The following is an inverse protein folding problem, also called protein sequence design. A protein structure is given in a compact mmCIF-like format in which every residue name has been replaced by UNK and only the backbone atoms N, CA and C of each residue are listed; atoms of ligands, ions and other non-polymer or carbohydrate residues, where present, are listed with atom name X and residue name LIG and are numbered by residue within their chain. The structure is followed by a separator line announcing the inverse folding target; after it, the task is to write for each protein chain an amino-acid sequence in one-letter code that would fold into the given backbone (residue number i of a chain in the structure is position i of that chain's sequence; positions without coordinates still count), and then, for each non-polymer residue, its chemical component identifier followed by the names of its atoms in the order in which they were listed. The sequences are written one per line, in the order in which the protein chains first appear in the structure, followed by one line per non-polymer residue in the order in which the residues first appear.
data_IF_500755960214
#
_entry.id   IF_500755960214
#
_cell.length_a   1.000
_cell.length_b   1.000
_cell.length_c   1.000
_cell.angle_alpha   90.00
_cell.angle_beta   90.00
_cell.angle_gamma   90.00
#
_symmetry.space_group_name_H-M   'P 1'
#
loop_
_entity.id
_entity.type
_entity.pdbx_description
1 polymer ?
#
# COMPACT_ATOMS: atom_id res chain seq x y z
N UNK A 1 0.18 14.25 30.82
CA UNK A 1 1.41 14.87 29.81
C UNK A 1 2.31 13.86 28.77
N UNK A 2 1.39 13.42 28.25
CA UNK A 2 2.22 12.32 26.83
C UNK A 2 2.60 13.59 26.04
N UNK A 3 4.08 13.68 26.04
CA UNK A 3 4.55 14.52 24.49
C UNK A 3 4.73 13.76 23.38
N UNK A 4 4.06 14.32 22.63
CA UNK A 4 3.93 13.43 21.45
C UNK A 4 5.54 13.69 20.76
N UNK A 5 5.22 12.41 20.68
CA UNK A 5 7.14 11.54 19.62
C UNK A 5 7.11 12.10 18.12
N UNK A 6 7.86 13.63 18.08
CA UNK A 6 8.27 13.74 16.56
C UNK A 6 7.44 13.04 15.61
N UNK A 7 5.77 13.62 15.23
CA UNK A 7 5.73 13.44 13.75
C UNK A 7 5.90 14.10 12.82
N UNK A 8 6.29 13.32 11.62
CA UNK A 8 6.89 13.76 10.53
C UNK A 8 5.65 14.82 10.50
N UNK A 9 5.97 15.92 9.28
CA UNK A 9 4.39 17.04 9.19
C UNK A 9 3.85 16.52 8.12
N UNK A 10 2.36 16.25 9.04
CA UNK A 10 1.46 16.12 8.39
C UNK A 10 0.86 16.06 6.76
N UNK A 11 1.24 17.79 6.43
CA UNK A 11 1.09 18.36 5.52
C UNK A 11 2.35 17.44 4.31
N UNK A 12 3.84 17.20 4.80
CA UNK A 12 4.22 16.57 3.59
C UNK A 12 4.00 15.28 3.18
N UNK A 13 3.69 14.23 4.21
CA UNK A 13 3.00 13.13 3.75
C UNK A 13 1.50 13.32 3.15
N UNK A 14 1.03 13.89 3.46
CA UNK A 14 -0.06 14.88 2.23
C UNK A 14 0.34 15.09 0.94
N UNK A 15 2.18 15.84 0.79
CA UNK A 15 1.76 15.84 -0.64
C UNK A 15 2.89 14.81 -0.84
N UNK A 16 3.57 13.91 -0.14
CA UNK A 16 4.00 12.54 -1.10
C UNK A 16 2.89 11.73 -1.55
N UNK A 17 1.98 11.77 -0.94
CA UNK A 17 0.73 10.98 -0.90
C UNK A 17 0.03 11.57 -2.31
N UNK A 18 -0.13 12.92 -2.59
CA UNK A 18 -0.92 13.59 -3.31
C UNK A 18 -0.01 13.50 -4.87
N UNK A 19 1.28 14.26 -4.71
CA UNK A 19 1.84 15.00 -5.95
C UNK A 19 2.03 13.61 -7.38
N UNK A 20 1.82 12.37 -6.82
CA UNK A 20 1.86 11.61 -7.74
C UNK A 20 0.41 11.67 -8.90
N UNK A 21 -0.70 12.11 -7.74
CA UNK A 21 -2.03 11.89 -8.07
C UNK A 21 -2.06 13.33 -9.25
N UNK A 22 -2.15 14.18 -8.71
CA UNK A 22 -1.61 15.52 -9.60
C UNK A 22 -0.88 15.80 -10.89
N UNK A 23 0.16 14.76 -10.80
CA UNK A 23 0.98 14.44 -12.19
C UNK A 23 -0.05 13.61 -13.43
N UNK A 24 -0.85 13.45 -12.84
CA UNK A 24 -2.17 12.99 -13.63
C UNK A 24 -3.05 13.96 -14.42
N UNK A 25 -2.77 15.31 -14.35
CA UNK A 25 -3.63 16.35 -15.11
C UNK A 25 -3.07 16.84 -16.43
N UNK A 26 -1.64 16.33 -16.71
CA UNK A 26 -0.71 15.78 -18.05
C UNK A 26 -1.04 14.99 -18.58
N UNK A 27 -1.43 13.76 -18.18
CA UNK A 27 -1.37 12.44 -19.33
C UNK A 27 -2.44 12.63 -19.96
N UNK A 28 -2.19 12.41 -21.41
CA UNK A 28 -3.30 12.22 -22.14
C UNK A 28 -3.71 10.67 -22.32
N UNK A 29 -4.67 10.24 -21.86
CA UNK A 29 -4.78 8.59 -22.15
C UNK A 29 -5.36 8.41 -23.61
N UNK A 30 -4.50 7.16 -23.81
CA UNK A 30 -4.86 6.59 -24.95
C UNK A 30 -6.04 5.79 -24.54
N UNK A 31 -7.47 6.13 -25.06
CA UNK A 31 -8.62 5.44 -24.94
C UNK A 31 -8.80 3.83 -25.47
N UNK A 32 -9.13 2.82 -24.86
CA UNK A 32 -9.27 1.51 -24.81
C UNK A 32 -10.63 1.07 -25.37
N UNK A 33 -11.41 0.33 -26.03
CA UNK A 33 -11.99 0.18 -26.56
C UNK A 33 -12.96 -0.85 -25.69
N UNK A 34 -14.82 -0.74 -25.38
CA UNK A 34 -15.23 -1.39 -24.63
C UNK A 34 -15.46 -3.63 -24.78
N UNK A 35 -14.85 -3.22 -23.49
CA UNK A 35 -16.05 -4.78 -23.42
C UNK A 35 -16.66 -4.69 -21.90
N UNK A 36 -17.40 -5.44 -22.03
CA UNK A 36 -19.02 -6.05 -21.00
C UNK A 36 -18.93 -6.47 -19.40
N UNK A 37 -19.32 -6.13 -18.90
CA UNK A 37 -20.13 -6.51 -17.57
C UNK A 37 -19.85 -5.33 -16.76
N UNK A 38 -20.51 -4.07 -16.62
CA UNK A 38 -19.95 -3.18 -15.96
C UNK A 38 -21.34 -3.12 -14.62
N UNK A 39 -20.52 -2.79 -13.14
CA UNK A 39 -21.73 -2.46 -12.24
C UNK A 39 -22.26 -1.10 -12.36
N UNK A 40 -23.64 -1.02 -12.10
CA UNK A 40 -24.52 0.50 -11.86
C UNK A 40 -23.99 0.61 -10.90
N UNK A 41 -24.54 2.81 -11.37
CA UNK A 41 -23.81 3.58 -10.46
C UNK A 41 -23.89 3.28 -8.93
N UNK A 42 -25.13 2.37 -8.44
CA UNK A 42 -25.09 2.23 -6.70
C UNK A 42 -24.18 1.30 -5.95
N UNK A 43 -24.07 0.08 -7.45
CA UNK A 43 -23.21 -1.28 -6.82
C UNK A 43 -21.93 -0.27 -7.01
N UNK A 44 -21.25 0.61 -8.11
CA UNK A 44 -20.26 0.74 -7.89
C UNK A 44 -20.12 1.63 -6.23
N UNK A 45 -20.44 2.80 -5.94
CA UNK A 45 -20.71 3.80 -4.76
C UNK A 45 -20.71 2.66 -3.46
N UNK A 46 -21.51 1.34 -3.18
CA UNK A 46 -21.52 0.24 -2.55
C UNK A 46 -20.34 -0.40 -2.32
N UNK A 47 -19.22 -0.27 -3.44
CA UNK A 47 -18.11 -1.71 -3.71
C UNK A 47 -17.39 0.05 -3.01
N UNK A 48 -16.90 1.00 -3.61
CA UNK A 48 -15.62 1.35 -3.41
C UNK A 48 -16.03 2.38 -2.17
N UNK A 49 -17.25 2.69 -1.35
CA UNK A 49 -17.71 3.57 -0.34
C UNK A 49 -18.02 2.91 1.12
N UNK A 50 -17.71 1.36 0.41
CA UNK A 50 -17.84 0.67 2.08
C UNK A 50 -16.38 0.32 2.31
N UNK A 51 -15.21 0.55 1.14
CA UNK A 51 -13.46 0.39 1.84
C UNK A 51 -13.48 1.59 2.14
N UNK A 52 -13.02 1.96 3.56
CA UNK A 52 -12.46 2.82 4.44
C UNK A 52 -11.51 3.59 3.73
N UNK A 53 -10.64 2.87 3.45
CA UNK A 53 -9.46 3.69 2.53
C UNK A 53 -9.82 4.69 1.53
N UNK A 54 -10.40 3.93 0.58
CA UNK A 54 -11.40 4.13 -0.81
C UNK A 54 -12.35 5.34 -0.79
N UNK A 55 -13.41 5.55 0.27
CA UNK A 55 -14.15 6.59 0.82
C UNK A 55 -13.41 7.81 1.10
N UNK A 56 -12.37 8.02 1.93
CA UNK A 56 -11.45 8.43 2.84
C UNK A 56 -10.86 9.43 1.28
N UNK A 57 -10.22 8.73 0.65
CA UNK A 57 -9.43 9.05 -0.94
C UNK A 57 -10.41 9.69 -1.94
N UNK A 58 -12.10 9.25 -1.73
CA UNK A 58 -13.12 9.97 -3.12
C UNK A 58 -12.96 9.53 -4.24
N UNK A 59 -12.48 7.67 -3.65
CA UNK A 59 -13.12 6.92 -5.17
C UNK A 59 -14.21 6.10 -5.14
N UNK A 60 -15.03 6.82 -4.19
CA UNK A 60 -16.66 6.36 -4.53
C UNK A 60 -17.55 7.50 -5.00
N UNK A 61 -16.61 7.97 -5.90
CA UNK A 61 -17.21 9.52 -6.72
C UNK A 61 -18.35 9.41 -7.64
N UNK A 62 -19.10 10.38 -8.09
CA UNK A 62 -19.73 9.62 -9.59
C UNK A 62 -18.91 10.27 -10.65
N UNK A 63 -17.73 11.12 -10.29
CA UNK A 63 -16.73 11.58 -11.43
C UNK A 63 -16.12 10.48 -11.70
N UNK A 64 -16.03 9.36 -10.27
CA UNK A 64 -14.71 8.04 -10.71
C UNK A 64 -15.49 7.10 -11.40
N UNK A 65 -16.82 7.42 -11.55
CA UNK A 65 -17.41 6.30 -12.12
C UNK A 65 -17.80 6.79 -13.86
N UNK A 66 -17.67 7.54 -13.66
CA UNK A 66 -17.62 8.52 -15.69
C UNK A 66 -16.27 7.86 -15.74
N UNK A 67 -15.27 8.26 -14.91
CA UNK A 67 -13.90 8.04 -15.58
C UNK A 67 -13.99 6.40 -15.98
N UNK A 68 -14.52 5.50 -14.69
CA UNK A 68 -14.41 4.03 -14.91
C UNK A 68 -15.05 3.60 -16.57
N UNK A 69 -16.06 4.22 -16.86
CA UNK A 69 -17.19 4.50 -18.11
C UNK A 69 -15.84 4.58 -19.21
N UNK A 70 -15.19 5.83 -19.12
CA UNK A 70 -14.24 6.21 -20.14
C UNK A 70 -13.01 5.55 -20.72
N UNK A 71 -13.30 4.07 -19.68
CA UNK A 71 -11.94 3.35 -19.87
C UNK A 71 -10.42 3.57 -20.56
N UNK A 72 -10.29 4.38 -19.80
CA UNK A 72 -8.57 4.80 -19.82
C UNK A 72 -8.26 5.97 -18.81
N UNK A 73 -9.08 6.23 -18.23
CA UNK A 73 -8.42 7.80 -17.08
C UNK A 73 -8.16 6.95 -15.69
N UNK A 74 -9.33 5.58 -15.18
CA UNK A 74 -8.75 5.23 -13.82
C UNK A 74 -7.75 4.02 -14.18
N UNK A 75 -6.90 4.03 -14.85
CA UNK A 75 -5.72 3.25 -14.74
C UNK A 75 -4.73 3.89 -14.27
N UNK A 76 -5.02 4.97 -14.93
CA UNK A 76 -3.65 5.83 -14.73
C UNK A 76 -3.56 6.86 -13.28
N UNK A 77 -4.80 6.64 -12.56
CA UNK A 77 -5.00 7.27 -11.19
C UNK A 77 -4.73 6.34 -10.50
N UNK A 78 -5.00 5.30 -10.42
CA UNK A 78 -5.05 3.75 -9.28
C UNK A 78 -3.60 3.80 -9.47
N UNK A 79 -2.43 3.66 -10.88
CA UNK A 79 -1.49 3.72 -10.52
C UNK A 79 -0.87 5.26 -9.56
N UNK A 80 -1.07 5.95 -9.82
CA UNK A 80 -0.38 7.34 -9.18
C UNK A 80 -1.33 6.79 -7.88
N UNK A 81 -2.31 6.77 -7.54
CA UNK A 81 -2.38 6.44 -5.94
C UNK A 81 -1.29 5.60 -5.65
N UNK A 82 -1.26 4.40 -6.39
CA UNK A 82 -0.40 3.28 -5.42
C UNK A 82 1.28 4.01 -5.68
N UNK A 83 1.34 4.86 -6.61
CA UNK A 83 2.58 5.35 -6.14
C UNK A 83 2.91 6.13 -5.41
N UNK A 84 1.67 7.20 -4.51
CA UNK A 84 1.40 7.85 -3.42
C UNK A 84 1.49 6.96 -2.68
N UNK A 85 0.81 5.76 -1.84
CA UNK A 85 0.79 4.59 -0.84
C UNK A 85 2.26 4.34 -0.61
N UNK A 86 2.71 4.02 -1.79
CA UNK A 86 4.40 3.51 -1.75
C UNK A 86 5.39 4.69 -1.11
N UNK A 87 5.36 5.98 -1.36
CA UNK A 87 6.01 6.94 -1.09
C UNK A 87 5.65 7.34 0.43
N UNK A 88 4.28 7.53 0.91
CA UNK A 88 3.93 7.70 2.12
C UNK A 88 4.29 6.96 3.19
N UNK A 89 4.24 5.28 2.97
CA UNK A 89 4.54 4.24 3.55
C UNK A 89 6.11 4.20 3.80
N UNK A 90 6.98 4.36 2.87
CA UNK A 90 8.23 4.32 3.55
C UNK A 90 8.77 5.35 3.87
N UNK A 91 8.27 6.76 3.75
CA UNK A 91 8.73 7.72 4.35
C UNK A 91 7.96 7.85 6.05
N UNK A 92 6.67 7.48 6.02
CA UNK A 92 6.26 7.07 7.59
C UNK A 92 7.17 5.48 8.24
N UNK A 93 8.28 4.40 7.31
CA UNK A 93 8.89 3.96 8.41
C UNK A 93 10.11 4.64 8.26
N UNK A 94 10.59 5.82 7.27
CA UNK A 94 11.73 6.05 7.68
C UNK A 94 11.65 7.29 9.53
N UNK A 95 10.71 7.85 9.43
CA UNK A 95 10.05 8.74 10.33
C UNK A 95 10.06 8.07 11.86
N UNK A 96 9.48 7.10 11.84
CA UNK A 96 8.87 6.73 13.08
C UNK A 96 10.06 5.48 13.29
N UNK A 97 11.00 4.83 12.66
CA UNK A 97 12.24 4.16 13.03
C UNK A 97 13.35 5.02 13.39
N UNK A 98 13.39 6.50 12.96
CA UNK A 98 14.42 7.12 12.91
C UNK A 98 15.63 6.91 11.90
N UNK A 99 15.44 6.35 11.24
CA UNK A 99 16.54 6.29 10.01
C UNK A 99 17.14 7.13 9.44
N UNK A 100 18.49 7.28 9.10
CA UNK A 100 19.26 8.83 9.05
C UNK A 100 19.21 8.21 7.20
N UNK A 101 19.34 6.65 6.75
CA UNK A 101 19.36 6.53 5.03
C UNK A 101 18.28 5.85 4.62
N UNK A 102 17.77 6.36 3.49
CA UNK A 102 16.50 5.95 2.94
C UNK A 102 16.84 4.52 2.22
N UNK A 103 17.93 4.25 2.29
CA UNK A 103 18.70 2.61 2.06
C UNK A 103 17.99 2.14 3.21
N UNK A 104 17.88 1.89 4.44
CA UNK A 104 17.04 0.97 5.13
C UNK A 104 15.76 0.94 5.78
N UNK A 105 15.08 2.23 4.48
CA UNK A 105 13.53 2.20 4.27
C UNK A 105 13.21 1.24 2.81
N UNK A 106 14.53 1.23 1.56
CA UNK A 106 14.00 0.38 0.69
C UNK A 106 14.95 -0.73 1.00
N UNK A 107 14.40 -1.91 -0.33
CA UNK A 107 14.88 -3.44 -0.20
C UNK A 107 14.93 -3.27 -1.79
N UNK A 108 16.50 -4.17 -1.85
CA UNK A 108 16.32 -4.29 -3.76
C UNK A 108 17.48 -5.64 -3.64
N UNK A 109 17.11 -6.41 -4.83
CA UNK A 109 18.00 -7.51 -4.46
C UNK A 109 18.59 -7.96 -6.80
N UNK A 110 18.66 -8.45 -6.89
CA UNK A 110 19.81 -8.54 -8.07
C UNK A 110 19.17 -10.23 -8.07
N UNK A 111 18.79 -10.58 -9.91
CA UNK A 111 18.42 -11.55 -10.26
C UNK A 111 18.57 -11.75 -11.37
N UNK A 112 19.05 -12.53 -12.13
CA UNK A 112 19.60 -13.18 -13.78
C UNK A 112 18.14 -13.79 -14.41
N UNK A 113 18.16 -12.74 -15.37
CA UNK A 113 16.72 -13.88 -16.47
C UNK A 113 17.88 -14.41 -17.03
N UNK A 114 17.14 -15.38 -17.88
CA UNK A 114 17.27 -16.74 -19.19
C UNK A 114 18.15 -16.40 -19.64
N UNK A 115 18.16 -15.08 -20.21
CA UNK A 115 19.41 -14.11 -21.28
C UNK A 115 20.45 -14.28 -20.65
N UNK A 116 20.66 -14.48 -19.46
CA UNK A 116 22.27 -13.79 -18.43
C UNK A 116 22.12 -12.73 -18.30
N UNK A 117 20.97 -11.84 -18.71
CA UNK A 117 21.38 -10.58 -18.44
C UNK A 117 21.01 -10.00 -16.75
N UNK A 118 21.24 -9.61 -15.69
CA UNK A 118 21.55 -8.67 -14.40
C UNK A 118 19.93 -7.96 -14.46
N UNK A 119 18.94 -8.45 -13.57
CA UNK A 119 18.19 -7.10 -13.53
C UNK A 119 17.82 -6.95 -12.07
N UNK A 120 17.95 -5.71 -11.39
CA UNK A 120 17.58 -5.19 -9.96
C UNK A 120 16.28 -4.86 -9.82
N UNK A 121 15.33 -5.95 -8.81
CA UNK A 121 13.97 -5.69 -8.24
C UNK A 121 14.25 -5.18 -7.12
N UNK A 122 13.16 -4.64 -7.23
CA UNK A 122 12.50 -3.45 -5.80
C UNK A 122 11.23 -4.11 -5.14
N UNK A 123 11.43 -3.99 -3.71
CA UNK A 123 10.39 -3.96 -2.83
C UNK A 123 10.31 -2.88 -2.45
N UNK A 124 8.67 -2.59 -1.95
CA UNK A 124 8.20 -1.21 -1.52
C UNK A 124 8.59 -0.61 -0.23
N UNK A 125 9.20 -1.64 0.70
CA UNK A 125 9.50 -0.91 2.08
C UNK A 125 10.38 -2.02 2.82
N UNK A 126 10.76 -1.65 4.08
CA UNK A 126 11.99 -2.31 4.90
C UNK A 126 11.88 -2.31 5.69
N UNK A 127 11.62 -2.95 7.47
CA UNK A 127 12.01 -2.36 8.22
C UNK A 127 13.22 -3.32 8.45
N UNK A 128 14.45 -2.73 8.53
CA UNK A 128 15.62 -3.03 8.87
C UNK A 128 15.71 -3.43 10.75
N UNK A 129 15.52 -4.23 11.22
CA UNK A 129 15.94 -4.47 12.58
C UNK A 129 17.08 -3.97 13.24
N UNK A 130 17.95 -4.22 12.79
CA UNK A 130 19.54 -3.77 13.33
C UNK A 130 19.82 -1.93 13.29
N UNK A 131 19.03 -1.36 12.52
CA UNK A 131 18.80 0.00 12.33
C UNK A 131 17.94 1.09 12.84
N UNK A 132 16.60 0.32 13.34
CA UNK A 132 15.40 1.14 14.26
C UNK A 132 16.16 1.92 15.31
N UNK A 133 16.21 3.25 15.12
CA UNK A 133 16.78 4.17 16.50
C UNK A 133 15.73 4.09 17.48
N UNK A 134 14.80 4.54 17.00
CA UNK A 134 13.63 4.44 18.29
C UNK A 134 13.16 3.27 18.85
N UNK A 135 13.20 3.17 19.83
CA UNK A 135 13.30 1.80 21.24
C UNK A 135 12.10 1.16 21.29
N UNK A 136 11.01 2.33 21.02
CA UNK A 136 9.84 1.58 21.26
C UNK A 136 8.86 1.12 20.08
N UNK A 137 9.64 1.79 19.05
CA UNK A 137 9.32 0.85 17.57
C UNK A 137 10.02 -0.25 17.43
N UNK A 138 11.14 -0.32 17.93
CA UNK A 138 12.22 -1.66 17.85
C UNK A 138 11.39 -2.86 18.08
N UNK A 139 11.43 -2.24 20.06
CA UNK A 139 10.44 -3.19 20.56
C UNK A 139 9.14 -3.63 19.98
N UNK A 140 8.02 -3.04 19.61
CA UNK A 140 6.98 -3.28 19.02
C UNK A 140 6.80 -4.03 17.71
N UNK A 141 8.02 -3.76 16.79
CA UNK A 141 8.56 -4.20 15.80
C UNK A 141 8.49 -6.13 16.14
N UNK A 142 9.48 -6.41 17.12
CA UNK A 142 9.96 -7.57 17.34
C UNK A 142 8.88 -8.18 17.68
N UNK A 143 7.83 -7.83 18.83
CA UNK A 143 6.89 -7.91 19.41
C UNK A 143 6.00 -8.86 18.37
N UNK A 144 5.53 -7.85 18.01
CA UNK A 144 4.47 -8.37 16.24
C UNK A 144 5.39 -9.06 15.30
N UNK A 145 6.24 -9.27 14.95
CA UNK A 145 6.97 -9.96 13.89
C UNK A 145 7.31 -11.96 14.99
N UNK A 146 7.19 -11.70 16.22
CA UNK A 146 7.00 -13.04 16.68
C UNK A 146 5.80 -13.25 17.03
N UNK A 147 4.50 -13.11 16.81
CA UNK A 147 3.06 -13.02 17.15
C UNK A 147 3.18 -13.57 15.84
N UNK A 148 3.18 -12.68 14.79
CA UNK A 148 2.85 -12.81 13.28
C UNK A 148 3.59 -14.46 12.41
N UNK A 149 5.18 -14.37 13.08
CA UNK A 149 5.57 -15.55 12.54
C UNK A 149 5.35 -16.82 13.26
N UNK A 150 4.82 -16.91 14.58
CA UNK A 150 3.68 -17.89 14.90
C UNK A 150 2.63 -18.19 14.48
N UNK A 151 1.71 -17.18 14.06
CA UNK A 151 0.51 -17.61 12.98
C UNK A 151 0.90 -18.06 11.86
N UNK A 152 1.96 -17.26 11.59
CA UNK A 152 2.45 -18.47 10.23
C UNK A 152 2.96 -19.31 9.59
N UNK A 153 3.43 -20.20 11.19
CA UNK A 153 3.69 -21.38 11.40
C UNK A 153 5.07 -21.50 11.12
N UNK A 154 6.09 -20.03 10.94
CA UNK A 154 7.38 -19.90 10.40
C UNK A 154 8.30 -19.68 11.60
N UNK A 155 9.65 -19.73 11.24
CA UNK A 155 10.92 -19.11 12.22
C UNK A 155 10.60 -17.49 12.39
N UNK A 156 11.23 -16.88 13.16
CA UNK A 156 10.80 -15.16 13.40
C UNK A 156 12.87 -15.02 12.28
N UNK A 157 12.48 -14.29 11.18
CA UNK A 157 13.72 -13.67 10.39
C UNK A 157 14.81 -12.90 11.13
N UNK A 158 15.71 -12.73 11.08
CA UNK A 158 16.86 -12.17 11.74
C UNK A 158 16.47 -10.78 11.37
N UNK A 159 16.55 -10.18 9.89
CA UNK A 159 16.94 -8.95 9.32
C UNK A 159 15.93 -8.16 9.75
N UNK A 160 14.67 -8.60 9.71
CA UNK A 160 13.49 -7.86 9.79
C UNK A 160 11.98 -8.04 8.74
N UNK A 161 11.38 -7.38 8.11
CA UNK A 161 10.64 -7.02 7.69
C UNK A 161 10.62 -6.36 6.14
N UNK A 162 10.26 -7.12 5.01
CA UNK A 162 10.25 -6.17 3.53
C UNK A 162 8.38 -5.88 3.15
N UNK A 163 7.97 -5.13 2.49
CA UNK A 163 6.99 -4.77 1.98
C UNK A 163 6.88 -4.79 0.50
N UNK A 164 5.56 -5.24 0.00
CA UNK A 164 5.43 -5.06 -0.82
C UNK A 164 3.84 -4.40 -0.78
N UNK A 165 4.14 -3.18 -1.55
CA UNK A 165 3.09 -2.22 -0.87
C UNK A 165 2.17 -1.95 -2.06
N UNK A 166 0.70 -2.10 -1.20
CA UNK A 166 -0.37 -1.50 -2.84
C UNK A 166 -1.99 -1.09 -2.35
N UNK A 167 -2.42 -0.37 -3.48
CA UNK A 167 -3.46 0.89 -3.23
C UNK A 167 -4.98 -0.45 -2.99
N UNK A 168 -4.62 -1.09 -3.50
CA UNK A 168 -5.61 -2.82 -3.43
C UNK A 168 -5.24 -3.21 -4.88
N UNK A 169 -5.63 -5.17 -4.51
CA UNK A 169 -5.40 -6.05 -5.23
C UNK A 169 -6.68 -6.73 -5.81
N UNK A 170 -6.69 -6.11 -7.73
CA UNK A 170 -7.67 -7.05 -7.87
C UNK A 170 -7.39 -7.34 -9.37
N UNK A 171 -6.13 -7.65 -8.96
CA UNK A 171 -5.55 -8.83 -10.66
C UNK A 171 -5.57 -10.26 -10.22
N UNK A 172 -6.28 -10.97 -11.06
CA UNK A 172 -6.11 -12.04 -11.03
C UNK A 172 -4.80 -12.65 -12.02
N UNK A 173 -4.06 -11.77 -12.16
CA UNK A 173 -2.92 -11.89 -13.19
C UNK A 173 -2.14 -12.93 -12.90
N UNK A 174 -1.96 -14.49 -13.01
CA UNK A 174 -1.25 -15.19 -12.63
C UNK A 174 0.36 -14.86 -12.30
N UNK A 175 0.58 -14.30 -14.09
CA UNK A 175 2.24 -13.93 -13.85
C UNK A 175 2.58 -12.88 -12.44
N UNK A 176 1.65 -11.92 -12.87
CA UNK A 176 1.93 -11.10 -11.14
C UNK A 176 1.78 -11.79 -9.75
N UNK A 177 1.20 -12.60 -9.56
CA UNK A 177 0.63 -13.24 -8.66
C UNK A 177 2.12 -14.11 -8.62
N UNK A 178 2.68 -15.02 -9.58
CA UNK A 178 4.17 -15.46 -9.35
C UNK A 178 4.95 -14.89 -9.14
N UNK A 179 5.38 -13.75 -10.05
CA UNK A 179 6.13 -12.67 -9.31
C UNK A 179 6.48 -12.07 -7.82
N UNK A 180 5.23 -11.98 -7.12
CA UNK A 180 5.05 -11.40 -5.76
C UNK A 180 5.34 -12.81 -4.92
N UNK A 181 5.29 -13.84 -5.63
CA UNK A 181 5.63 -15.08 -4.72
C UNK A 181 7.14 -15.14 -4.59
N UNK A 182 7.61 -15.06 -6.42
CA UNK A 182 9.35 -15.40 -6.04
C UNK A 182 9.88 -14.16 -5.67
N UNK A 183 9.13 -13.18 -5.20
CA UNK A 183 9.71 -11.69 -4.39
C UNK A 183 9.95 -12.36 -2.78
N UNK A 184 8.97 -12.73 -2.33
CA UNK A 184 8.86 -13.08 -1.37
C UNK A 184 9.90 -14.73 -0.88
N UNK A 185 10.01 -15.48 -1.67
CA UNK A 185 11.04 -16.57 -1.39
C UNK A 185 12.69 -15.96 -0.96
N UNK A 186 12.98 -14.79 -2.25
CA UNK A 186 14.07 -14.32 -1.98
C UNK A 186 14.31 -13.39 -0.81
N UNK A 187 13.02 -12.55 -0.45
CA UNK A 187 13.03 -12.06 0.47
C UNK A 187 13.52 -13.08 1.98
N UNK A 188 12.50 -14.02 1.77
CA UNK A 188 13.03 -15.28 3.35
C UNK A 188 14.42 -15.63 2.82
N UNK A 189 14.88 -15.81 2.04
CA UNK A 189 16.30 -16.39 1.73
C UNK A 189 17.40 -15.74 2.32
N UNK A 190 17.00 -13.78 2.05
CA UNK A 190 17.94 -12.87 2.76
C UNK A 190 17.34 -12.17 4.66
N UNK A 191 16.70 -13.57 5.06
CA UNK A 191 16.51 -13.44 6.39
C UNK A 191 15.05 -11.98 6.98
N UNK A 192 14.11 -11.76 5.45
CA UNK A 192 13.29 -10.98 6.07
C UNK A 192 12.16 -11.92 5.97
N UNK A 193 11.43 -11.31 6.60
CA UNK A 193 9.31 -12.00 6.80
C UNK A 193 8.86 -10.75 5.55
N UNK A 194 8.33 -11.55 4.42
CA UNK A 194 7.77 -10.81 3.40
C UNK A 194 5.89 -10.65 3.95
N UNK A 195 5.46 -9.12 3.43
CA UNK A 195 4.64 -8.91 3.57
C UNK A 195 3.75 -7.93 2.90
N UNK A 196 2.77 -8.16 2.50
CA UNK A 196 1.79 -7.12 1.81
C UNK A 196 0.97 -6.36 2.28
N UNK A 197 1.33 -5.20 2.58
CA UNK A 197 0.74 -4.19 2.67
C UNK A 197 -0.40 -3.68 1.81
N UNK A 198 -1.40 -3.46 2.21
CA UNK A 198 -2.69 -3.11 0.98
C UNK A 198 -4.00 -2.39 1.95
N UNK A 199 -3.46 -1.02 1.41
CA UNK A 199 -4.46 0.07 1.97
C UNK A 199 -5.70 -0.22 1.49
N UNK A 200 -6.37 -0.73 0.71
CA UNK A 200 -7.56 -0.67 0.84
C UNK A 200 -8.40 -2.41 1.61
N UNK A 201 -9.10 -2.47 1.94
CA UNK A 201 -9.84 -3.74 2.08
C UNK A 201 -10.16 -5.02 0.85
N UNK A 202 -9.69 -4.11 -0.07
CA UNK A 202 -9.82 -4.89 -1.44
C UNK A 202 -8.60 -5.96 -2.14
N UNK A 203 -8.85 -6.85 -1.16
CA UNK A 203 -8.31 -7.79 -2.06
C UNK A 203 -9.06 -9.21 -2.11
N UNK A 204 -8.91 -10.37 -3.01
CA UNK A 204 -9.68 -11.57 -2.85
C UNK A 204 -9.21 -12.63 -2.48
N UNK A 205 -10.04 -13.38 -1.72
CA UNK A 205 -9.58 -14.11 -0.51
C UNK A 205 -8.93 -15.65 -1.08
N UNK A 206 -9.22 -15.67 -2.07
CA UNK A 206 -8.02 -16.89 -3.09
C UNK A 206 -7.05 -16.52 -2.96
N UNK A 207 -6.39 -15.49 -3.40
CA UNK A 207 -5.17 -14.59 -3.47
C UNK A 207 -4.21 -14.37 -1.83
N UNK A 208 -5.22 -14.05 -0.90
CA UNK A 208 -5.30 -13.78 0.46
C UNK A 208 -4.34 -15.37 0.88
N UNK A 209 -5.20 -16.76 0.56
CA UNK A 209 -5.06 -17.84 0.84
C UNK A 209 -3.68 -18.42 0.16
N UNK A 210 -3.51 -17.91 -1.13
CA UNK A 210 -2.69 -18.27 -1.90
C UNK A 210 -1.03 -18.08 -1.25
N UNK A 211 -1.04 -16.36 -0.96
CA UNK A 211 0.03 -16.42 -0.22
C UNK A 211 0.48 -16.39 0.90
N UNK A 212 -0.95 -16.71 2.48
CA UNK A 212 -0.76 -17.29 3.13
C UNK A 212 -0.04 -18.53 3.28
N UNK A 213 -0.41 -19.35 1.67
CA UNK A 213 0.11 -20.99 1.62
C UNK A 213 1.63 -20.69 1.62
N UNK A 214 2.15 -19.74 0.71
CA UNK A 214 3.53 -19.22 0.20
C UNK A 214 4.08 -18.91 1.60
N UNK A 215 3.70 -18.91 2.16
CA UNK A 215 4.44 -18.23 3.83
C UNK A 215 4.31 -16.90 3.81
N UNK A 216 3.74 -15.92 2.84
CA UNK A 216 3.39 -14.43 3.17
C UNK A 216 2.53 -13.74 4.04
N UNK A 217 2.73 -13.03 4.92
CA UNK A 217 2.05 -12.24 5.65
C UNK A 217 1.20 -10.81 4.92
N UNK A 218 0.06 -10.61 5.24
CA UNK A 218 -0.67 -10.00 4.62
C UNK A 218 -1.36 -8.67 5.78
N UNK A 219 -1.37 -7.23 5.62
CA UNK A 219 -1.65 -6.28 6.10
C UNK A 219 -3.14 -5.69 5.23
N UNK A 220 -4.63 -5.46 5.39
CA UNK A 220 -4.90 -5.11 4.92
C UNK A 220 -5.74 -3.32 5.52
N UNK A 221 -6.34 -2.58 4.21
CA UNK A 221 -7.03 -1.42 4.87
C UNK A 221 -8.29 -1.60 5.71
N UNK A 222 -8.77 -2.45 7.02
CA UNK A 222 -9.58 -2.81 7.46
C UNK A 222 -9.88 -2.14 8.77
N UNK A 223 -10.60 -2.32 9.59
CA UNK A 223 -10.36 -1.39 10.93
C UNK A 223 -9.57 -2.89 11.54
N UNK A 224 -9.60 -2.24 12.99
CA UNK A 224 -9.21 -3.24 13.61
C UNK A 224 -10.44 -4.11 14.67
N UNK A 225 -11.37 -3.68 14.84
CA UNK A 225 -12.85 -4.08 15.03
C UNK A 225 -13.42 -5.52 14.01
N UNK A 226 -12.96 -4.55 13.22
CA UNK A 226 -13.63 -6.10 11.61
C UNK A 226 -12.29 -6.86 11.48
N UNK A 227 -11.07 -6.92 12.34
CA UNK A 227 -10.08 -7.36 11.63
C UNK A 227 -9.39 -8.43 13.13
N UNK A 228 -8.50 -9.28 12.92
CA UNK A 228 -7.20 -9.27 13.89
C UNK A 228 -6.22 -8.42 13.76
N UNK A 229 -5.92 -7.82 15.32
CA UNK A 229 -4.82 -7.29 14.68
C UNK A 229 -3.58 -7.43 13.97
N UNK A 230 -3.35 -8.56 13.40
CA UNK A 230 -2.35 -9.33 12.75
C UNK A 230 -2.99 -9.38 10.85
N UNK A 231 -4.07 -8.22 10.86
CA UNK A 231 -4.31 -7.88 9.19
C UNK A 231 -4.87 -6.71 8.60
N UNK A 232 -5.30 -6.22 10.02
CA UNK A 232 -5.31 -4.77 10.24
C UNK A 232 -3.51 -3.39 9.69
N UNK A 233 -3.67 -3.17 8.53
CA UNK A 233 -2.68 -2.31 8.26
C UNK A 233 -2.74 -1.15 9.33
N UNK A 234 -3.73 -0.70 9.68
CA UNK A 234 -4.28 0.61 10.35
C UNK A 234 -3.92 0.43 11.55
N UNK A 235 -3.92 -0.79 12.15
CA UNK A 235 -3.62 -1.10 13.76
C UNK A 235 -1.96 -1.59 13.81
N UNK A 236 -1.18 -1.85 12.47
CA UNK A 236 0.10 -2.35 12.28
C UNK A 236 0.38 -0.84 12.67
N UNK A 237 0.44 -0.14 11.82
CA UNK A 237 0.93 1.27 11.94
C UNK A 237 0.82 1.78 13.11
N UNK A 238 -0.32 2.33 13.62
CA UNK A 238 -1.29 3.07 15.05
C UNK A 238 -0.09 1.98 16.23
N UNK A 239 -0.28 0.74 15.96
CA UNK A 239 0.65 -0.06 17.59
C UNK A 239 1.82 -0.35 17.20
N UNK A 240 2.47 -0.89 16.01
CA UNK A 240 3.44 -1.27 15.55
C UNK A 240 4.84 0.34 15.34
N UNK A 241 4.13 0.93 14.38
CA UNK A 241 4.76 2.38 13.71
C UNK A 241 4.72 3.23 14.86
N UNK A 242 3.81 3.62 15.59
CA UNK A 242 3.12 4.29 16.51
C UNK A 242 2.97 5.56 16.05
N UNK A 243 2.40 5.39 14.61
CA UNK A 243 1.81 6.52 13.51
C UNK A 243 0.01 6.15 13.49
N UNK A 244 -0.59 7.38 13.34
CA UNK A 244 -1.87 6.91 13.04
C UNK A 244 -2.35 7.10 11.71
N UNK A 245 -1.49 6.09 11.04
CA UNK A 245 -2.74 6.25 9.32
C UNK A 245 -4.07 6.36 9.19
N UNK A 246 -4.77 5.98 10.08
CA UNK A 246 -6.40 5.71 10.14
C UNK A 246 -7.20 7.32 10.18
N UNK A 247 -6.09 8.17 10.95
CA UNK A 247 -6.42 9.19 11.23
C UNK A 247 -5.88 10.59 10.16
N UNK A 248 -4.60 10.28 9.61
CA UNK A 248 -4.35 11.06 8.70
C UNK A 248 -5.10 10.89 7.81
N UNK A 249 -5.53 9.87 7.28
CA UNK A 249 -6.21 10.33 5.88
C UNK A 249 -7.96 10.21 6.34
N UNK A 250 -8.27 9.99 7.11
CA UNK A 250 -9.92 11.04 7.95
C UNK A 250 -9.12 12.49 7.75
N UNK A 251 -8.68 13.20 8.54
CA UNK A 251 -8.38 14.38 8.67
C UNK A 251 -8.03 15.21 7.98
N UNK A 252 -7.35 14.55 6.72
CA UNK A 252 -7.32 15.36 5.42
C UNK A 252 -8.37 14.90 3.60
N UNK A 253 -9.38 13.77 4.25
CA UNK A 253 -10.24 13.51 3.83
C UNK A 253 -11.10 13.95 2.64
N UNK A 254 -10.97 15.23 3.21
CA UNK A 254 -12.32 16.42 2.59
C UNK A 254 -11.02 17.14 1.45
N UNK A 255 -10.06 17.60 1.51
CA UNK A 255 -8.83 18.05 1.24
C UNK A 255 -8.32 16.77 -0.35
N UNK A 256 -8.56 15.74 0.24
CA UNK A 256 -8.39 14.98 -0.58
C UNK A 256 -9.05 14.36 -1.85
N UNK A 257 -10.53 14.35 -1.40
CA UNK A 257 -11.58 13.99 -2.49
C UNK A 257 -11.54 15.31 -3.26
N UNK A 258 -11.55 17.00 -2.64
CA UNK A 258 -11.78 17.87 -3.76
C UNK A 258 -10.78 17.89 -4.97
N UNK A 259 -9.23 17.40 -4.22
CA UNK A 259 -8.43 17.32 -5.10
C UNK A 259 -8.41 16.34 -6.17
N UNK A 260 -8.36 14.98 -5.55
CA UNK A 260 -8.90 13.70 -6.71
C UNK A 260 -10.21 14.25 -7.89
N UNK A 261 -11.24 14.98 -7.05
CA UNK A 261 -12.19 15.29 -8.15
C UNK A 261 -11.94 16.52 -9.17
N UNK A 262 -11.19 17.31 -8.73
CA UNK A 262 -10.78 18.21 -9.32
C UNK A 262 -9.59 17.69 -10.80
N UNK A 263 -8.39 16.74 -10.69
CA UNK A 263 -8.01 15.74 -11.37
C UNK A 263 -8.64 15.14 -12.52
N UNK A 264 -9.86 14.34 -11.68
CA UNK A 264 -10.55 13.32 -12.47
C UNK A 264 -11.36 14.14 -13.43
N UNK A 265 -11.95 15.75 -12.87
CA UNK A 265 -12.84 16.69 -13.64
C UNK A 265 -11.97 16.87 -15.53
N UNK A 266 -10.20 17.36 -14.79
CA UNK A 266 -9.55 17.85 -15.95
C UNK A 266 -9.33 16.46 -16.97
N UNK A 267 -9.30 15.24 -16.14
CA UNK A 267 -8.97 14.25 -17.04
C UNK A 267 -10.60 13.92 -18.20
N UNK A 268 -11.67 14.27 -17.83
CA UNK A 268 -12.89 13.94 -18.44
C UNK A 268 -13.57 15.17 -18.96
N UNK A 269 -12.98 16.35 -18.52
CA UNK A 269 -13.03 17.56 -20.08
C UNK A 269 -12.73 17.23 -21.58
N UNK A 270 -13.55 17.42 -22.27
CA UNK A 270 -13.45 17.37 -24.00
C UNK A 270 -11.98 18.36 -23.91
N UNK A 271 -11.08 18.30 -24.26
CA UNK A 271 -9.96 19.64 -25.02
C UNK A 271 -10.83 20.00 -26.12
#
# INVERSE_FOLDING_TARGET
MLEEGSSGNDNDYYELFMEPIRKCKDYKPKLGGNNSDGVDLDGFKSLYGSDSFYSWIGLDSELMYSAHKAAGGMTSIYRQIGIGCERLFRQIIMDTCLYDDPFFSNWSYESKTSGGKVKTLYLDGRLELNEIKNEKVLYEVKSWMQKYCDRLDVPVPLNGVVFEVRQGYKSKDSKRQNGDIDNATVAWANGYLPIFAIFSAQIDKDIVYRYINNRCGILTGINESDAGEFLSLFSFFRKVLGYDLAGFFQRNSDKMKLEINTVLAKLLSPQ
#
